data_IF_233580462249
#
_entry.id   IF_233580462249
#
_cell.length_a   1.000
_cell.length_b   1.000
_cell.length_c   1.000
_cell.angle_alpha   90.00
_cell.angle_beta   90.00
_cell.angle_gamma   90.00
#
_symmetry.space_group_name_H-M   'P 1'
#
loop_
_entity.id
_entity.type
_entity.pdbx_description
1 polymer ?
#
# COMPACT_ATOMS: atom_id res chain seq x y z
N UNK A 1 -17.57 -19.53 -4.46
CA UNK A 1 -17.23 -19.01 -3.23
C UNK A 1 -18.16 -17.72 -3.24
N UNK A 2 -18.76 -17.31 -2.07
CA UNK A 2 -18.95 -16.03 -1.49
C UNK A 2 -17.62 -15.22 -1.15
N UNK A 3 -17.31 -14.18 -2.20
CA UNK A 3 -16.22 -13.35 -1.61
C UNK A 3 -16.48 -12.46 -0.40
N UNK A 4 -15.77 -13.13 1.18
CA UNK A 4 -16.26 -11.50 2.16
C UNK A 4 -15.70 -10.75 2.07
N UNK A 5 -15.99 -9.45 2.72
CA UNK A 5 -15.62 -8.39 2.94
C UNK A 5 -14.24 -8.56 3.61
N UNK A 6 -13.63 -9.31 3.76
CA UNK A 6 -11.99 -8.99 4.17
C UNK A 6 -11.17 -9.62 2.72
N UNK A 7 -11.88 -10.69 1.74
CA UNK A 7 -11.42 -10.70 0.65
C UNK A 7 -11.28 -9.81 -0.48
N UNK A 8 -12.15 -8.97 -0.16
CA UNK A 8 -12.39 -7.28 -0.92
C UNK A 8 -11.22 -6.47 -0.39
N UNK A 9 -10.73 -6.10 1.13
CA UNK A 9 -10.53 -5.24 1.82
C UNK A 9 -8.41 -5.35 1.62
N UNK A 10 -8.07 -4.25 0.76
CA UNK A 10 -7.14 -3.35 0.43
C UNK A 10 -6.18 -2.84 1.42
N UNK A 11 -4.93 -2.47 1.50
CA UNK A 11 -4.12 -1.44 1.61
C UNK A 11 -3.82 -0.96 0.86
N UNK A 12 -4.15 0.34 0.69
CA UNK A 12 -3.93 1.29 -0.31
C UNK A 12 -2.76 2.34 0.17
N UNK A 13 -1.93 2.38 -0.41
CA UNK A 13 -0.31 3.40 -0.04
C UNK A 13 -0.38 4.15 -1.51
N UNK A 14 -0.35 5.92 -1.08
CA UNK A 14 -0.14 6.99 -1.75
C UNK A 14 1.27 6.86 -1.76
N UNK A 15 1.47 7.53 -2.72
CA UNK A 15 3.09 7.95 -2.92
C UNK A 15 2.92 9.17 -3.78
N UNK A 16 3.46 10.77 -3.54
CA UNK A 16 3.61 11.82 -4.34
C UNK A 16 4.20 11.87 -5.09
N UNK A 17 4.10 12.22 -7.00
CA UNK A 17 5.35 12.50 -7.46
C UNK A 17 4.90 14.00 -7.67
N UNK A 18 4.75 14.93 -6.94
CA UNK A 18 5.12 16.51 -6.42
C UNK A 18 6.14 16.51 -5.04
N UNK A 19 7.22 17.29 -5.40
CA UNK A 19 8.30 17.43 -4.63
C UNK A 19 7.79 18.21 -3.34
N UNK A 20 6.67 19.27 -3.27
CA UNK A 20 6.54 20.41 -2.57
C UNK A 20 5.03 19.16 -1.61
N UNK A 21 4.69 18.30 -1.59
CA UNK A 21 3.64 17.13 -1.20
C UNK A 21 4.57 16.71 -0.01
N UNK A 22 6.00 16.22 -0.76
CA UNK A 22 7.17 15.64 0.45
C UNK A 22 7.54 16.54 1.49
N UNK A 23 6.74 15.75 2.61
CA UNK A 23 7.28 15.71 4.23
C UNK A 23 6.62 16.93 4.63
N UNK A 24 5.73 17.37 4.11
CA UNK A 24 4.60 18.28 4.56
C UNK A 24 3.94 18.07 6.10
N UNK A 25 3.86 16.85 5.97
CA UNK A 25 2.90 16.60 7.16
C UNK A 25 3.95 15.34 7.64
N UNK A 26 4.91 15.82 8.72
CA UNK A 26 5.22 14.81 10.09
C UNK A 26 4.44 15.12 11.05
N UNK A 27 3.91 14.51 12.18
CA UNK A 27 3.38 14.70 13.54
C UNK A 27 4.47 14.13 13.97
N UNK A 28 5.07 14.90 15.20
CA UNK A 28 5.81 14.22 16.27
C UNK A 28 4.81 13.56 17.22
N UNK A 29 4.59 12.45 17.48
CA UNK A 29 3.78 11.73 18.30
C UNK A 29 4.54 12.33 19.83
N UNK A 30 5.94 11.87 20.12
CA UNK A 30 6.40 11.96 20.72
C UNK A 30 7.94 12.28 20.51
N UNK A 31 9.19 12.47 21.54
CA UNK A 31 10.35 13.24 21.28
C UNK A 31 11.43 12.09 19.92
N UNK A 32 11.14 10.93 19.46
CA UNK A 32 11.84 10.00 19.10
C UNK A 32 10.84 9.24 18.21
N UNK A 33 9.84 9.46 18.08
CA UNK A 33 8.87 9.13 16.76
C UNK A 33 8.69 10.64 15.60
N UNK A 34 8.68 10.14 14.39
CA UNK A 34 8.21 11.02 13.84
C UNK A 34 7.86 10.51 12.23
N UNK A 35 6.28 11.05 12.78
CA UNK A 35 5.40 9.86 11.78
C UNK A 35 5.48 10.87 10.28
N UNK A 36 5.85 10.21 9.04
CA UNK A 36 6.55 10.77 7.93
C UNK A 36 4.72 10.52 7.06
N UNK A 37 3.50 11.46 6.59
CA UNK A 37 2.58 11.09 6.14
C UNK A 37 3.05 11.22 4.16
N UNK A 38 4.29 11.24 3.80
CA UNK A 38 4.95 11.33 2.82
C UNK A 38 5.84 10.41 2.41
N UNK A 39 5.84 9.59 1.15
CA UNK A 39 7.17 8.81 1.17
C UNK A 39 8.24 9.62 0.51
N UNK A 40 9.48 9.71 0.71
CA UNK A 40 10.19 10.89 -0.03
C UNK A 40 11.33 10.19 -1.27
N UNK A 41 10.75 8.96 -1.72
CA UNK A 41 11.66 8.07 -3.24
C UNK A 41 10.59 7.79 -4.05
N UNK A 42 9.58 9.14 -4.27
CA UNK A 42 8.67 8.82 -5.59
C UNK A 42 8.83 7.85 -6.58
N UNK A 43 9.98 8.24 -7.68
CA UNK A 43 10.01 8.00 -9.02
C UNK A 43 10.52 6.76 -9.15
N UNK A 44 11.61 6.00 -8.42
CA UNK A 44 11.73 4.71 -8.20
C UNK A 44 11.79 3.51 -7.87
N UNK A 45 10.67 4.14 -6.85
CA UNK A 45 10.34 3.07 -5.95
C UNK A 45 9.68 1.92 -6.52
N UNK A 46 8.42 2.96 -7.12
CA UNK A 46 7.68 1.57 -8.25
C UNK A 46 8.32 0.70 -9.09
N UNK A 47 8.80 1.24 -10.02
CA UNK A 47 10.01 0.69 -11.02
C UNK A 47 10.61 -0.23 -10.48
N UNK A 48 11.49 0.07 -8.94
CA UNK A 48 12.26 -0.96 -8.51
C UNK A 48 11.19 -2.18 -8.32
N UNK A 49 9.94 -1.97 -7.64
CA UNK A 49 9.37 -3.39 -7.02
C UNK A 49 8.92 -4.07 -8.78
N UNK A 50 8.15 -3.17 -9.39
CA UNK A 50 8.28 -3.61 -10.68
C UNK A 50 9.56 -4.49 -11.22
N UNK A 51 10.59 -3.70 -11.81
CA UNK A 51 11.80 -4.78 -12.18
C UNK A 51 11.72 -6.21 -11.48
N UNK A 52 11.91 -6.46 -10.46
CA UNK A 52 11.85 -6.50 -9.18
C UNK A 52 11.30 -7.78 -9.15
N UNK A 53 9.88 -7.92 -9.11
CA UNK A 53 8.84 -8.52 -9.33
C UNK A 53 8.88 -9.34 -10.85
N UNK A 54 8.74 -8.84 -11.93
CA UNK A 54 9.23 -9.38 -12.91
C UNK A 54 10.43 -10.09 -12.79
N UNK A 55 11.76 -10.39 -11.87
CA UNK A 55 12.61 -10.96 -12.48
C UNK A 55 12.81 -12.34 -11.60
N UNK A 56 11.63 -12.34 -9.74
CA UNK A 56 11.38 -13.18 -8.83
C UNK A 56 9.98 -13.46 -8.98
N UNK A 57 9.21 -13.83 -10.06
CA UNK A 57 7.91 -14.47 -10.33
C UNK A 57 6.82 -13.59 -9.99
N UNK A 58 6.76 -12.04 -10.00
CA UNK A 58 6.11 -11.44 -9.71
C UNK A 58 5.29 -11.34 -8.24
N UNK A 59 6.51 -11.88 -7.23
CA UNK A 59 6.65 -11.70 -6.21
C UNK A 59 7.55 -10.56 -5.45
N UNK A 60 7.40 -10.00 -4.41
CA UNK A 60 8.39 -9.02 -3.53
C UNK A 60 8.33 -9.25 -1.95
N UNK A 61 9.24 -8.79 -1.18
CA UNK A 61 8.74 -8.30 -0.32
C UNK A 61 9.02 -6.51 -0.17
N UNK A 62 7.79 -5.80 -0.17
CA UNK A 62 7.50 -4.59 0.32
C UNK A 62 7.72 -4.08 1.64
N UNK A 63 8.98 -3.43 2.21
CA UNK A 63 9.18 -2.57 3.14
C UNK A 63 8.53 -1.21 3.60
N UNK A 64 7.61 -0.58 3.81
CA UNK A 64 7.01 -0.18 4.64
C UNK A 64 7.37 0.89 5.75
N UNK A 65 6.87 2.06 6.00
CA UNK A 65 7.57 2.79 7.41
C UNK A 65 5.74 3.61 7.51
N UNK A 66 4.70 2.75 8.05
CA UNK A 66 3.67 3.54 8.23
C UNK A 66 2.62 3.53 9.39
N UNK A 67 2.27 4.20 10.08
CA UNK A 67 1.03 3.91 11.81
C UNK A 67 0.17 3.14 10.89
N UNK A 68 0.11 1.76 10.90
CA UNK A 68 -0.45 0.87 10.80
C UNK A 68 0.20 -0.70 11.25
N UNK A 69 -0.61 -1.26 12.01
CA UNK A 69 -0.81 -2.73 12.64
C UNK A 69 -0.94 -3.21 12.02
N UNK A 70 0.35 -4.61 12.30
CA UNK A 70 0.06 -5.92 11.30
C UNK A 70 -0.91 -6.74 11.16
N UNK A 71 -1.73 -6.48 12.29
CA UNK A 71 -3.30 -7.06 12.39
C UNK A 71 -4.21 -6.54 11.51
N UNK A 72 -4.17 -5.32 11.10
CA UNK A 72 -4.98 -4.79 10.22
C UNK A 72 -4.21 -4.95 8.78
N UNK A 73 -2.99 -5.45 8.47
CA UNK A 73 -2.46 -5.89 7.40
C UNK A 73 -3.22 -6.99 6.75
N UNK A 74 -3.03 -7.78 8.19
CA UNK A 74 -2.92 -10.12 7.76
C UNK A 74 -4.91 -9.58 7.34
N UNK A 75 -5.65 -8.51 7.84
CA UNK A 75 -7.19 -8.81 6.82
C UNK A 75 -7.19 -8.19 6.07
N UNK A 76 -6.26 -7.66 4.91
CA UNK A 76 -6.21 -7.27 3.46
C UNK A 76 -5.56 -8.21 2.83
N UNK A 77 -6.40 -8.81 1.87
CA UNK A 77 -5.92 -9.32 0.28
C UNK A 77 -5.20 -8.97 -0.42
N UNK A 78 -5.02 -7.69 -1.32
CA UNK A 78 -4.39 -7.10 -1.75
C UNK A 78 -3.20 -5.55 -1.06
N UNK A 79 -2.35 -5.68 -1.76
CA UNK A 79 -1.56 -4.39 -1.58
C UNK A 79 -1.60 -3.29 -2.73
N UNK A 80 -2.38 -1.70 -2.66
CA UNK A 80 -1.71 -1.03 -3.70
C UNK A 80 -1.00 -0.14 -3.35
N UNK A 81 -0.09 0.48 -4.75
CA UNK A 81 0.44 1.50 -4.71
C UNK A 81 0.50 2.43 -5.41
N UNK A 82 -0.61 3.52 -5.18
CA UNK A 82 -0.60 4.40 -6.22
C UNK A 82 -0.08 5.86 -6.13
N UNK A 83 0.72 6.13 -7.09
CA UNK A 83 1.26 7.74 -7.13
C UNK A 83 0.08 8.73 -7.75
N UNK A 84 0.84 9.86 -7.38
CA UNK A 84 -0.40 11.24 -7.86
C UNK A 84 -0.56 11.34 -9.45
N UNK A 85 0.71 10.98 -9.97
CA UNK A 85 0.03 11.03 -11.54
C UNK A 85 -0.36 9.90 -12.20
N UNK A 86 -1.27 8.82 -11.37
CA UNK A 86 -1.92 7.84 -12.19
C UNK A 86 -1.91 6.42 -11.99
N UNK A 87 -0.05 6.34 -11.81
CA UNK A 87 0.52 4.91 -11.92
C UNK A 87 0.52 4.35 -10.33
N UNK A 88 -0.07 2.98 -10.94
CA UNK A 88 -0.05 2.10 -9.88
C UNK A 88 0.53 0.63 -10.06
N UNK A 89 1.24 -0.15 -9.00
CA UNK A 89 0.56 -1.42 -8.77
C UNK A 89 -0.38 -1.94 -7.52
N UNK A 90 -0.65 -3.29 -8.13
CA UNK A 90 -1.48 -3.96 -7.12
C UNK A 90 -1.11 -5.36 -7.08
N UNK A 91 -1.18 -6.12 -5.88
CA UNK A 91 -0.95 -7.33 -6.43
C UNK A 91 -1.60 -8.20 -5.18
N UNK A 92 -1.53 -8.96 -4.84
CA UNK A 92 -2.40 -9.87 -3.83
C UNK A 92 -1.27 -9.92 -2.18
N UNK A 93 -1.71 -9.60 -1.49
CA UNK A 93 -0.97 -9.67 -0.37
C UNK A 93 -1.26 -10.93 0.58
N UNK A 94 0.03 -11.74 0.76
CA UNK A 94 0.17 -12.96 1.36
C UNK A 94 0.13 -12.94 2.68
N UNK A 95 1.43 -11.91 3.18
CA UNK A 95 1.98 -12.44 4.71
C UNK A 95 2.15 -10.45 4.89
N UNK A 96 1.99 -10.36 6.24
CA UNK A 96 2.54 -8.64 6.57
C UNK A 96 3.28 -9.51 7.91
N UNK A 97 4.46 -8.54 8.13
CA UNK A 97 5.11 -8.48 9.48
C UNK A 97 6.09 -7.22 9.97
N UNK A 98 6.10 -7.32 11.23
CA UNK A 98 6.96 -6.70 11.87
C UNK A 98 8.18 -6.33 11.75
N UNK A 99 9.36 -5.67 12.18
CA UNK A 99 10.95 -5.36 12.46
C UNK A 99 11.50 -6.33 11.04
N UNK A 100 10.95 -5.25 10.18
CA UNK A 100 11.70 -5.61 8.67
C UNK A 100 13.29 -5.77 8.64
N UNK A 101 13.99 -6.75 8.28
CA UNK A 101 15.26 -6.68 8.53
C UNK A 101 16.11 -6.50 7.31
N UNK A 102 16.88 -5.70 7.13
CA UNK A 102 17.33 -5.29 5.69
C UNK A 102 17.97 -6.23 5.03
N UNK A 103 17.37 -5.77 3.61
CA UNK A 103 17.49 -7.14 2.55
C UNK A 103 16.75 -8.38 3.09
N UNK A 104 15.67 -8.66 3.67
CA UNK A 104 14.82 -9.59 3.78
C UNK A 104 14.66 -10.62 2.78
N UNK A 105 14.84 -11.95 2.92
CA UNK A 105 14.85 -12.76 1.86
C UNK A 105 14.27 -13.95 3.22
N UNK A 106 13.02 -14.99 2.72
CA UNK A 106 11.98 -15.43 3.09
C UNK A 106 12.41 -17.18 3.41
N UNK A 107 13.46 -17.11 1.93
CA UNK A 107 13.73 -18.45 1.47
C UNK A 107 12.38 -18.75 0.28
N UNK A 108 11.20 -18.44 0.63
CA UNK A 108 9.97 -18.68 -0.59
C UNK A 108 9.74 -17.95 -1.77
N UNK A 109 11.15 -17.74 -1.75
CA UNK A 109 11.30 -16.75 -3.14
C UNK A 109 10.71 -15.47 -3.23
N UNK A 110 10.58 -15.22 -1.90
CA UNK A 110 10.25 -13.63 -1.76
C UNK A 110 11.55 -12.95 -1.40
N UNK A 111 12.12 -11.38 -1.96
CA UNK A 111 13.18 -10.93 -1.60
C UNK A 111 12.85 -9.73 -1.48
N UNK A 112 13.29 -8.34 -0.71
CA UNK A 112 13.04 -6.95 -0.79
C UNK A 112 13.82 -6.47 -2.09
N UNK A 113 13.40 -5.25 -2.80
CA UNK A 113 13.82 -5.11 -4.16
C UNK A 113 15.58 -4.43 -3.54
N UNK A 114 16.44 -4.46 -4.19
CA UNK A 114 17.99 -3.98 -3.53
C UNK A 114 17.79 -2.45 -3.46
N UNK A 115 17.01 -1.34 -4.48
CA UNK A 115 16.68 0.11 -4.03
C UNK A 115 15.78 0.30 -2.40
N UNK A 116 14.58 -0.70 -2.15
CA UNK A 116 14.19 -0.53 -1.12
C UNK A 116 14.68 -0.93 0.42
N UNK A 117 15.86 -1.70 0.40
CA UNK A 117 17.22 -2.22 1.33
C UNK A 117 16.27 -0.82 2.44
N UNK A 118 15.37 -0.27 2.89
CA UNK A 118 15.72 0.95 3.55
C UNK A 118 16.05 0.05 5.22
N UNK A 119 17.29 0.77 5.63
CA UNK A 119 17.50 0.73 7.32
C UNK A 119 16.59 1.03 8.08
N UNK A 120 15.55 1.60 8.12
CA UNK A 120 15.01 2.30 8.90
C UNK A 120 13.26 1.90 8.75
N UNK A 121 12.76 1.04 7.79
CA UNK A 121 11.71 0.36 8.02
C UNK A 121 11.40 -0.18 8.91
N UNK A 122 9.91 0.01 9.68
CA UNK A 122 9.25 -1.09 10.94
C UNK A 122 8.43 -2.04 10.68
N UNK A 123 8.18 -2.13 9.20
CA UNK A 123 7.23 -3.72 8.66
C UNK A 123 7.76 -3.58 7.41
N UNK A 124 7.00 -4.84 6.61
CA UNK A 124 6.97 -5.61 5.55
C UNK A 124 5.51 -6.11 5.34
N UNK A 125 5.17 -6.51 3.77
CA UNK A 125 5.20 -7.53 2.97
C UNK A 125 5.13 -7.71 2.49
N UNK A 126 4.45 -9.44 2.13
CA UNK A 126 4.65 -10.42 0.96
C UNK A 126 3.83 -10.21 0.29
N UNK A 127 4.00 -9.48 -1.06
CA UNK A 127 3.04 -9.49 -2.61
C UNK A 127 3.29 -10.58 -3.16
N UNK A 128 2.29 -10.80 -3.96
CA UNK A 128 2.58 -11.70 -5.34
C UNK A 128 1.63 -11.16 -6.52
N UNK A 129 1.89 -11.76 -7.68
CA UNK A 129 1.15 -11.34 -9.08
C UNK A 129 1.25 -9.93 -8.96
N UNK A 130 2.42 -9.29 -8.48
CA UNK A 130 2.72 -7.96 -8.85
C UNK A 130 1.84 -7.04 -10.51
N UNK A 131 1.21 -7.00 -10.44
CA UNK A 131 1.13 -5.96 -11.77
C UNK A 131 1.22 -4.38 -11.40
N UNK A 132 1.46 -3.98 -13.01
CA UNK A 132 1.35 -2.50 -12.71
C UNK A 132 0.29 -1.61 -13.86
N UNK A 133 -0.05 -0.58 -13.70
CA UNK A 133 -0.48 0.50 -14.46
C UNK A 133 -0.78 0.97 -14.56
N UNK A 134 -1.36 2.14 -15.69
CA UNK A 134 -2.05 3.42 -15.73
C UNK A 134 -3.19 3.68 -15.56
N UNK A 135 -3.68 5.04 -14.86
CA UNK A 135 -5.04 5.59 -14.67
C UNK A 135 -5.64 4.48 -13.46
N UNK A 136 -5.32 4.39 -12.52
CA UNK A 136 -6.03 4.00 -11.60
C UNK A 136 -7.74 3.84 -11.30
N UNK A 137 -7.78 2.90 -11.18
CA UNK A 137 -9.47 2.49 -11.98
C UNK A 137 -10.27 2.75 -10.53
N UNK A 138 -10.32 4.22 -9.97
CA UNK A 138 -10.93 4.50 -8.74
C UNK A 138 -12.77 4.08 -8.97
N UNK A 139 -12.90 4.08 -8.97
CA UNK A 139 -14.53 3.47 -9.72
C UNK A 139 -14.59 2.34 -9.58
N UNK A 140 -13.91 1.21 -8.60
CA UNK A 140 -13.86 -0.25 -8.63
C UNK A 140 -13.45 0.16 -7.12
N UNK A 141 -13.00 0.97 -6.22
CA UNK A 141 -13.03 0.94 -4.96
C UNK A 141 -13.71 2.11 -4.18
N UNK A 142 -13.63 1.67 -2.73
CA UNK A 142 -14.40 2.92 -1.55
C UNK A 142 -14.14 2.43 -0.60
N UNK A 143 -14.54 3.41 0.30
CA UNK A 143 -13.97 3.35 1.94
C UNK A 143 -14.57 3.57 2.24
N UNK A 144 -14.81 2.64 3.59
CA UNK A 144 -16.24 2.01 4.42
C UNK A 144 -15.61 3.19 5.79
N UNK A 145 -16.74 4.72 6.02
CA UNK A 145 -16.48 5.50 7.13
C UNK A 145 -17.78 4.65 8.21
N UNK A 146 -17.47 4.66 9.66
CA UNK A 146 -18.38 4.15 10.59
C UNK A 146 -18.50 5.55 11.29
N UNK A 147 -19.40 6.10 10.77
CA UNK A 147 -20.11 8.00 11.36
C UNK A 147 -21.67 7.52 12.03
N UNK A 148 -21.56 7.51 13.47
CA UNK A 148 -22.86 7.38 14.26
C UNK A 148 -24.10 6.35 13.45
N UNK A 149 -23.22 5.02 14.11
CA UNK A 149 -24.00 3.78 13.61
C UNK A 149 -24.73 3.45 11.94
N UNK A 150 -24.24 4.63 10.75
CA UNK A 150 -24.62 4.59 9.48
C UNK A 150 -23.03 3.97 8.49
N UNK A 151 -23.44 2.85 8.13
CA UNK A 151 -22.56 2.55 7.05
C UNK A 151 -22.70 3.43 6.10
N UNK A 152 -21.52 4.27 5.97
CA UNK A 152 -21.14 5.39 4.87
C UNK A 152 -19.99 4.43 3.80
N UNK A 153 -20.54 4.48 2.69
CA UNK A 153 -19.49 4.10 1.58
C UNK A 153 -18.97 4.91 0.44
N UNK A 154 -18.01 5.31 0.95
CA UNK A 154 -17.20 6.87 0.10
C UNK A 154 -16.58 6.54 -0.96
N UNK A 155 -16.65 6.78 -2.36
CA UNK A 155 -15.29 6.56 -3.30
C UNK A 155 -14.03 6.97 -3.60
N UNK A 156 -12.80 6.46 -3.38
CA UNK A 156 -12.14 6.34 -3.36
C UNK A 156 -11.38 7.86 -3.50
N UNK A 157 -12.11 8.44 -4.76
CA UNK A 157 -11.33 9.07 -5.38
C UNK A 157 -11.81 10.56 -4.61
N UNK A 158 -12.95 10.47 -3.91
CA UNK A 158 -13.59 11.71 -3.14
C UNK A 158 -13.16 11.67 -2.02
N UNK A 159 -12.29 10.37 -1.16
CA UNK A 159 -11.76 10.67 -0.14
C UNK A 159 -10.54 11.21 0.01
N UNK A 160 -9.63 10.89 -1.26
CA UNK A 160 -8.49 11.42 -1.64
C UNK A 160 -7.84 12.83 -1.62
N UNK A 161 -9.32 13.32 -2.52
CA UNK A 161 -9.47 15.04 -2.34
C UNK A 161 -8.98 15.16 -1.08
N UNK A 162 -9.72 14.82 0.05
CA UNK A 162 -9.47 15.31 0.93
C UNK A 162 -8.56 14.67 2.59
N UNK A 163 -7.90 13.68 1.55
CA UNK A 163 -6.74 12.93 2.78
C UNK A 163 -5.96 13.13 2.53
N UNK A 164 -4.96 13.41 3.79
CA UNK A 164 -3.58 13.60 4.14
C UNK A 164 -2.87 12.12 4.48
N UNK A 165 -3.99 11.16 4.50
CA UNK A 165 -3.29 9.85 4.85
C UNK A 165 -2.61 9.20 3.42
N UNK A 166 -1.32 8.56 4.04
CA UNK A 166 -0.83 7.97 3.00
C UNK A 166 -0.99 6.05 2.89
N UNK A 167 -1.72 5.67 3.82
CA UNK A 167 -2.15 4.60 4.06
C UNK A 167 -3.16 4.30 4.38
N UNK A 168 -4.47 3.76 3.75
CA UNK A 168 -5.60 3.72 4.03
C UNK A 168 -6.15 2.17 3.72
N UNK A 169 -7.05 2.05 4.12
CA UNK A 169 -8.00 0.61 3.99
C UNK A 169 -9.17 0.56 2.97
N UNK A 170 -9.13 0.20 2.10
CA UNK A 170 -10.27 0.37 1.12
C UNK A 170 -10.41 -1.10 0.97
N UNK A 171 -12.37 -0.70 0.59
CA UNK A 171 -12.38 -2.17 -0.50
C UNK A 171 -13.34 -2.31 -1.73
N UNK A 172 -12.79 -3.47 -2.22
CA UNK A 172 -12.93 -3.78 -3.99
C UNK A 172 -14.78 -3.57 -3.82
N UNK A 173 -15.06 -3.27 -5.07
CA UNK A 173 -16.70 -3.25 -5.41
C UNK A 173 -17.05 -4.79 -5.80
N UNK A 174 -18.13 -5.11 -5.25
CA UNK A 174 -18.82 -6.64 -5.28
C UNK A 174 -19.00 -6.64 -6.65
N UNK A 175 -18.79 -7.75 -7.47
CA UNK A 175 -18.92 -8.55 -8.83
C UNK A 175 -18.09 -6.99 -9.99
N UNK A 176 -17.10 -6.46 -9.89
CA UNK A 176 -16.23 -6.33 -10.70
C UNK A 176 -14.91 -6.94 -10.67
N UNK A 177 -14.72 -7.73 -11.88
CA UNK A 177 -13.56 -8.70 -11.96
C UNK A 177 -12.90 -7.68 -12.80
N UNK A 178 -11.45 -7.70 -12.38
CA UNK A 178 -10.34 -7.20 -13.11
C UNK A 178 -10.43 -8.04 -14.91
N UNK A 179 -10.57 -7.27 -15.14
CA UNK A 179 -10.76 -7.52 -16.87
C UNK A 179 -9.17 -7.21 -17.40
#
# INVERSE_FOLDING_TARGET
>A
MTETLMDRRAVFMRISSESDLIGKASVKPDEDTIIRYNWRQAESMMDEIINHAEQNDGKAIIPFDSIVSVRSLDTCSQFILWRTDGRYLIGKLYESGEDYKYGMDDRDGYTAPTALRAKTASRWVKVKNIKSGDDFPFEKWYIEAYRHRARSKTPLDAALKNSHMNVMFVYKEEGKEDA
#
